data_IF_924286009360
#
_entry.id   IF_924286009360
#
_cell.length_a   1.000
_cell.length_b   1.000
_cell.length_c   1.000
_cell.angle_alpha   90.00
_cell.angle_beta   90.00
_cell.angle_gamma   90.00
#
_symmetry.space_group_name_H-M   'P 1'
#
loop_
_entity.id
_entity.type
_entity.pdbx_description
1 polymer ?
#
# COMPACT_ATOMS: atom_id res chain seq x y z
N UNK A 1 -19.38 15.65 20.41
CA UNK A 1 -20.10 15.15 19.01
C UNK A 1 -19.10 14.45 18.18
N UNK A 2 -18.09 15.03 17.87
CA UNK A 2 -16.79 14.31 17.22
C UNK A 2 -16.06 13.19 17.92
N UNK A 3 -15.65 13.52 19.09
CA UNK A 3 -15.03 12.14 20.14
C UNK A 3 -15.83 11.09 20.13
N UNK A 4 -17.20 10.65 19.98
CA UNK A 4 -17.91 9.30 20.11
C UNK A 4 -17.45 8.83 18.85
N UNK A 5 -17.67 9.98 17.87
CA UNK A 5 -16.94 9.26 15.99
C UNK A 5 -15.85 8.78 16.28
N UNK A 6 -15.06 9.16 16.86
CA UNK A 6 -13.20 9.12 16.57
C UNK A 6 -12.88 8.03 17.53
N UNK A 7 -13.59 7.48 18.44
CA UNK A 7 -13.29 5.80 18.94
C UNK A 7 -12.83 5.21 17.88
N UNK A 8 -11.65 4.74 17.49
CA UNK A 8 -11.01 4.05 16.44
C UNK A 8 -11.99 2.80 15.86
N UNK A 9 -12.58 2.57 16.66
CA UNK A 9 -13.41 0.83 16.46
C UNK A 9 -14.65 1.48 15.60
N UNK A 10 -15.49 2.21 15.90
CA UNK A 10 -16.42 3.04 15.41
C UNK A 10 -15.85 3.67 14.08
N UNK A 11 -15.38 4.65 13.73
CA UNK A 11 -14.61 5.49 12.66
C UNK A 11 -14.26 4.04 12.26
N UNK A 12 -13.65 3.02 12.49
CA UNK A 12 -13.30 1.95 11.75
C UNK A 12 -14.73 1.37 10.41
N UNK A 13 -15.60 0.87 11.30
CA UNK A 13 -16.39 0.48 11.17
C UNK A 13 -17.43 1.32 10.06
N UNK A 14 -17.03 2.52 9.80
CA UNK A 14 -17.84 3.63 8.85
C UNK A 14 -17.19 3.94 7.98
N UNK A 15 -16.29 3.96 8.08
CA UNK A 15 -15.16 4.42 6.81
C UNK A 15 -14.82 3.53 6.21
N UNK A 16 -14.43 2.20 6.46
CA UNK A 16 -14.66 0.84 5.59
C UNK A 16 -15.03 -0.43 5.07
N UNK A 17 -16.57 -0.29 5.54
CA UNK A 17 -17.30 -0.99 5.31
C UNK A 17 -17.87 -1.42 3.61
N UNK A 18 -17.65 -0.12 2.42
CA UNK A 18 -17.32 -0.14 1.59
C UNK A 18 -15.99 -1.27 0.64
N UNK A 19 -16.30 -1.97 -0.12
CA UNK A 19 -14.62 -2.48 -0.64
C UNK A 19 -13.99 -1.79 -1.72
N UNK A 20 -13.17 -1.78 -1.39
CA UNK A 20 -11.71 -1.36 -2.49
C UNK A 20 -11.73 -2.24 -3.64
N UNK A 21 -10.40 -1.95 -4.07
CA UNK A 21 -10.44 -2.98 -5.56
C UNK A 21 -9.32 -3.54 -4.96
N UNK A 22 -8.39 -3.02 -4.10
CA UNK A 22 -7.64 -4.09 -3.36
C UNK A 22 -8.14 -5.56 -2.45
N UNK A 23 -9.14 -5.14 -1.62
CA UNK A 23 -9.84 -5.54 -1.12
C UNK A 23 -10.90 -7.17 -1.98
N UNK A 24 -11.33 -6.38 -3.31
CA UNK A 24 -11.62 -7.39 -4.21
C UNK A 24 -10.68 -7.88 -5.24
N UNK A 25 -9.83 -7.76 -5.31
CA UNK A 25 -8.81 -8.25 -5.76
C UNK A 25 -8.19 -9.39 -4.82
N UNK A 26 -8.15 -8.95 -3.21
CA UNK A 26 -7.66 -9.75 -2.89
C UNK A 26 -8.55 -11.13 -2.63
N UNK A 27 -10.25 -11.14 -2.71
CA UNK A 27 -10.98 -11.66 -2.32
C UNK A 27 -10.77 -12.75 -3.87
N UNK A 28 -10.61 -12.30 -4.53
CA UNK A 28 -10.67 -12.61 -6.31
C UNK A 28 -9.32 -13.44 -6.50
N UNK A 29 -8.25 -13.64 -5.74
CA UNK A 29 -6.76 -14.35 -5.65
C UNK A 29 -7.35 -15.27 -4.67
N UNK A 30 -7.65 -15.24 -3.67
CA UNK A 30 -8.20 -16.42 -2.57
C UNK A 30 -9.07 -17.45 -3.18
N UNK A 31 -9.93 -16.94 -3.80
CA UNK A 31 -10.92 -17.80 -4.48
C UNK A 31 -10.12 -19.01 -5.91
N UNK A 32 -9.15 -18.07 -6.21
CA UNK A 32 -8.38 -18.06 -7.66
C UNK A 32 -7.31 -19.85 -6.62
N UNK A 33 -6.91 -18.90 -5.35
CA UNK A 33 -5.79 -20.05 -4.64
C UNK A 33 -6.34 -21.08 -4.16
N UNK A 34 -8.36 -21.47 -3.97
CA UNK A 34 -8.61 -22.61 -4.00
C UNK A 34 -9.23 -23.83 -5.29
N UNK A 35 -9.20 -23.31 -6.03
CA UNK A 35 -9.15 -23.79 -7.15
C UNK A 35 -8.34 -24.48 -7.82
N UNK A 36 -8.74 -26.15 -8.09
CA UNK A 36 -7.39 -27.16 -9.08
C UNK A 36 -7.07 -25.99 -10.41
N UNK A 37 -5.73 -26.42 -10.40
CA UNK A 37 -4.99 -25.50 -11.16
C UNK A 37 -5.44 -25.78 -12.91
N UNK A 38 -5.44 -27.49 -12.64
CA UNK A 38 -6.43 -28.19 -13.94
C UNK A 38 -7.51 -27.85 -14.56
N UNK A 39 -8.60 -26.72 -13.62
CA UNK A 39 -9.95 -27.31 -13.81
C UNK A 39 -10.00 -25.86 -15.13
N UNK A 40 -10.94 -26.10 -16.01
CA UNK A 40 -11.14 -24.80 -16.48
C UNK A 40 -12.01 -23.79 -16.34
N UNK A 41 -12.58 -23.88 -14.61
CA UNK A 41 -12.97 -22.53 -14.06
C UNK A 41 -11.38 -21.76 -13.24
N UNK A 42 -10.60 -22.64 -13.35
CA UNK A 42 -9.74 -21.83 -13.12
C UNK A 42 -8.84 -21.01 -13.78
N UNK A 43 -8.77 -21.46 -15.06
CA UNK A 43 -8.11 -20.75 -16.41
C UNK A 43 -9.07 -20.16 -16.21
N UNK A 44 -10.37 -20.16 -16.52
CA UNK A 44 -11.35 -18.99 -16.76
C UNK A 44 -11.32 -17.69 -15.65
N UNK A 45 -11.14 -18.28 -14.16
CA UNK A 45 -11.26 -17.01 -13.58
C UNK A 45 -9.90 -16.07 -13.19
N UNK A 46 -8.84 -17.31 -13.23
CA UNK A 46 -7.24 -16.02 -13.89
C UNK A 46 -7.26 -15.31 -14.95
N UNK A 47 -7.99 -15.50 -15.76
CA UNK A 47 -7.87 -14.68 -17.29
C UNK A 47 -8.96 -13.51 -16.69
N UNK A 48 -9.96 -13.62 -16.23
CA UNK A 48 -10.83 -12.62 -15.29
C UNK A 48 -10.21 -11.45 -14.28
N UNK A 49 -9.33 -12.32 -13.74
CA UNK A 49 -8.24 -11.56 -12.46
C UNK A 49 -7.65 -10.51 -13.02
N UNK A 50 -6.78 -11.30 -14.20
CA UNK A 50 -5.99 -10.40 -14.96
C UNK A 50 -6.21 -9.21 -15.08
N UNK A 51 -7.36 -9.39 -16.07
CA UNK A 51 -8.03 -8.35 -16.89
C UNK A 51 -8.62 -7.47 -15.96
N UNK A 52 -9.33 -7.72 -14.81
CA UNK A 52 -9.73 -6.87 -13.58
C UNK A 52 -9.11 -6.33 -12.68
N UNK A 53 -7.79 -6.86 -12.36
CA UNK A 53 -7.19 -6.64 -11.27
C UNK A 53 -5.39 -6.00 -11.67
N UNK A 54 -5.22 -6.86 -12.66
CA UNK A 54 -3.59 -6.41 -13.00
C UNK A 54 -3.30 -4.84 -12.90
N UNK A 55 -3.60 -4.35 -13.02
CA UNK A 55 -3.44 -2.70 -12.98
C UNK A 55 -3.25 -2.41 -11.22
N UNK A 56 -3.60 -3.14 -10.53
CA UNK A 56 -3.48 -2.83 -8.59
C UNK A 56 -1.92 -2.62 -8.22
N UNK A 57 -1.32 -3.07 -9.17
CA UNK A 57 -0.11 -3.07 -8.76
C UNK A 57 0.40 -1.75 -9.10
N UNK A 58 0.08 -0.74 -9.94
CA UNK A 58 1.04 0.09 -10.56
C UNK A 58 0.11 1.16 -9.94
N UNK A 59 1.22 1.99 -9.51
CA UNK A 59 1.48 3.36 -9.12
C UNK A 59 2.19 4.83 -10.12
N UNK A 60 1.28 5.25 -9.94
CA UNK A 60 1.75 6.59 -10.67
C UNK A 60 2.94 6.20 -11.94
N UNK A 61 2.59 5.24 -12.67
CA UNK A 61 3.20 4.92 -13.81
C UNK A 61 4.83 4.31 -13.57
N UNK A 62 5.44 4.42 -11.99
CA UNK A 62 6.53 4.13 -11.71
C UNK A 62 6.89 2.02 -10.81
N UNK A 63 5.31 1.56 -11.24
CA UNK A 63 4.95 0.23 -10.54
C UNK A 63 5.08 -0.86 -12.22
N UNK A 64 4.92 -2.06 -12.25
CA UNK A 64 4.90 -2.86 -12.80
C UNK A 64 3.26 -3.38 -12.85
N UNK A 65 2.33 -3.64 -13.92
CA UNK A 65 1.25 -4.46 -13.23
C UNK A 65 1.02 -6.14 -13.05
N UNK A 66 0.68 -6.56 -12.09
CA UNK A 66 0.62 -7.94 -11.93
C UNK A 66 0.78 -8.92 -13.52
N UNK A 67 1.60 -9.62 -13.74
CA UNK A 67 1.67 -10.18 -14.70
C UNK A 67 0.94 -11.99 -14.35
N UNK A 68 0.61 -12.73 -15.20
CA UNK A 68 -0.48 -13.92 -15.11
C UNK A 68 0.80 -14.96 -14.43
N UNK A 69 2.49 -14.82 -14.84
CA UNK A 69 3.39 -15.37 -13.73
C UNK A 69 3.30 -14.70 -12.14
N UNK A 70 3.17 -13.43 -12.07
CA UNK A 70 3.48 -13.36 -10.68
C UNK A 70 2.44 -13.50 -9.90
N UNK A 71 1.34 -13.47 -10.80
CA UNK A 71 -0.16 -13.82 -10.06
C UNK A 71 0.07 -15.34 -8.93
N UNK A 72 0.33 -16.23 -10.38
CA UNK A 72 0.81 -17.59 -9.79
C UNK A 72 2.13 -17.54 -8.71
N UNK A 73 2.77 -17.04 -9.09
CA UNK A 73 3.65 -17.05 -7.83
C UNK A 73 3.11 -16.47 -6.52
N UNK A 74 2.21 -15.37 -6.40
CA UNK A 74 1.46 -15.08 -5.55
C UNK A 74 0.98 -16.12 -4.69
N UNK A 75 0.25 -16.71 -5.74
CA UNK A 75 -0.99 -17.75 -5.19
C UNK A 75 0.01 -18.73 -4.42
N UNK A 76 1.51 -19.08 -4.93
CA UNK A 76 2.12 -20.38 -4.26
C UNK A 76 2.39 -20.05 -2.90
N UNK A 77 2.14 -18.70 -2.43
CA UNK A 77 2.92 -18.63 -1.28
C UNK A 77 1.72 -18.21 -0.19
N UNK A 78 0.10 -18.55 -0.65
CA UNK A 78 -0.99 -18.65 0.03
C UNK A 78 -0.98 -19.87 0.77
N UNK A 79 -0.85 -19.85 2.40
CA UNK A 79 -1.39 -21.05 3.10
C UNK A 79 -3.28 -21.64 2.97
N UNK A 80 -3.59 -22.48 3.16
CA UNK A 80 -5.29 -22.18 3.37
C UNK A 80 -5.84 -21.79 2.94
N UNK A 81 -6.39 -21.42 1.36
CA UNK A 81 -6.82 -20.22 0.96
C UNK A 81 -8.05 -19.99 1.34
N UNK A 82 -8.88 -21.33 1.17
CA UNK A 82 -10.79 -21.27 1.43
C UNK A 82 -10.72 -20.67 3.19
N UNK A 83 -9.61 -21.18 4.07
CA UNK A 83 -10.02 -20.34 5.40
C UNK A 83 -9.77 -19.45 5.45
N UNK A 84 -8.74 -18.96 4.55
CA UNK A 84 -8.55 -17.40 4.38
C UNK A 84 -9.54 -16.08 3.27
N UNK A 85 -9.83 -17.04 2.42
CA UNK A 85 -11.20 -16.48 1.99
C UNK A 85 -12.96 -16.48 2.60
N UNK A 86 -12.82 -17.44 3.57
CA UNK A 86 -14.06 -17.18 4.81
C UNK A 86 -13.57 -16.30 6.14
N UNK A 87 -12.17 -15.99 6.16
CA UNK A 87 -12.08 -15.29 7.41
C UNK A 87 -12.11 -13.60 6.65
N UNK A 88 -11.63 -13.41 5.58
CA UNK A 88 -12.14 -11.98 4.73
C UNK A 88 -13.88 -11.66 4.80
N UNK A 89 -14.31 -12.71 4.04
CA UNK A 89 -15.49 -12.08 3.86
C UNK A 89 -16.65 -12.50 5.44
N UNK A 90 -16.28 -13.13 6.56
CA UNK A 90 -17.05 -12.71 7.57
C UNK A 90 -15.92 -11.73 8.20
N UNK A 91 -14.81 -10.87 7.86
CA UNK A 91 -14.34 -10.08 8.67
C UNK A 91 -15.25 -8.46 7.81
N UNK A 92 -15.70 -8.62 6.91
CA UNK A 92 -16.49 -7.59 5.68
C UNK A 92 -17.93 -8.05 5.87
N UNK A 93 -18.77 -9.06 6.37
CA UNK A 93 -19.86 -9.12 7.02
C UNK A 93 -19.73 -8.67 8.41
N UNK A 94 -18.63 -8.71 8.98
CA UNK A 94 -18.33 -7.56 10.61
C UNK A 94 -18.90 -6.50 10.30
N UNK A 95 -17.92 -5.75 9.37
CA UNK A 95 -18.03 -4.61 9.63
C UNK A 95 -19.03 -4.04 9.06
N UNK A 96 -19.93 -4.82 8.07
CA UNK A 96 -21.19 -4.05 7.70
C UNK A 96 -22.16 -4.04 8.22
N UNK A 97 -22.18 -5.26 9.43
CA UNK A 97 -22.99 -5.26 10.64
C UNK A 97 -22.87 -4.10 11.73
N UNK A 98 -21.30 -4.00 11.90
CA UNK A 98 -20.82 -3.15 12.67
C UNK A 98 -21.58 -1.39 12.22
N UNK A 99 -21.12 -1.17 10.70
CA UNK A 99 -21.77 -0.36 10.35
C UNK A 99 -23.17 0.15 10.65
N UNK A 100 -23.87 -0.65 10.53
CA UNK A 100 -25.63 -1.13 10.40
C UNK A 100 -25.89 -0.52 11.92
N UNK A 101 -25.07 -1.58 12.81
CA UNK A 101 -25.11 -1.14 14.23
C UNK A 101 -24.69 0.55 14.96
N UNK A 102 -23.72 1.22 14.47
CA UNK A 102 -23.56 1.72 14.27
C UNK A 102 -24.25 3.35 14.23
N UNK A 103 -24.41 3.40 13.09
CA UNK A 103 -25.52 4.36 12.02
C UNK A 103 -26.84 4.10 12.98
N UNK A 104 -26.92 2.89 13.34
CA UNK A 104 -28.79 3.05 14.62
C UNK A 104 -28.72 3.73 15.37
N UNK A 105 -27.19 3.90 16.11
CA UNK A 105 -27.74 4.53 17.15
C UNK A 105 -27.62 6.18 16.85
N UNK A 106 -27.24 6.98 15.77
CA UNK A 106 -27.53 8.27 15.83
C UNK A 106 -28.40 9.02 14.99
N UNK A 107 -28.62 10.53 15.30
CA UNK A 107 -29.77 11.00 14.89
C UNK A 107 -30.19 11.38 13.47
N UNK A 108 -31.08 11.47 12.44
CA UNK A 108 -31.07 11.68 11.40
C UNK A 108 -29.82 12.68 10.85
N UNK A 109 -29.99 13.40 10.96
CA UNK A 109 -29.19 14.71 11.15
C UNK A 109 -27.55 14.18 11.15
N UNK A 110 -27.05 13.47 11.57
CA UNK A 110 -25.79 12.58 12.12
C UNK A 110 -25.47 11.32 11.09
N UNK A 111 -26.59 10.35 11.00
CA UNK A 111 -26.72 9.71 9.76
C UNK A 111 -26.31 10.17 8.34
N UNK A 112 -27.13 11.71 8.09
CA UNK A 112 -26.89 12.00 6.74
C UNK A 112 -25.29 13.13 6.83
N UNK A 113 -24.64 12.79 7.59
CA UNK A 113 -22.80 13.42 7.73
C UNK A 113 -22.43 12.41 7.91
N UNK A 114 -22.44 11.29 8.24
CA UNK A 114 -21.65 9.70 8.07
C UNK A 114 -21.79 9.18 6.70
N UNK A 115 -23.06 9.34 5.97
CA UNK A 115 -23.48 8.69 4.59
C UNK A 115 -22.70 9.69 3.47
N UNK A 116 -22.50 11.07 4.11
CA UNK A 116 -21.88 12.13 2.99
C UNK A 116 -20.36 11.67 2.91
N UNK A 117 -19.28 11.51 4.75
CA UNK A 117 -17.87 11.42 4.56
C UNK A 117 -17.80 9.70 4.40
N UNK A 118 -18.58 8.84 4.38
CA UNK A 118 -18.15 7.34 3.92
C UNK A 118 -18.26 7.84 2.30
N UNK A 119 -19.16 8.47 1.77
CA UNK A 119 -18.81 8.59 0.28
C UNK A 119 -17.57 9.24 -0.14
N UNK A 120 -17.01 10.43 0.67
CA UNK A 120 -15.72 10.99 0.46
C UNK A 120 -14.90 10.15 0.47
N UNK A 121 -14.66 9.04 1.83
CA UNK A 121 -13.59 8.73 1.68
C UNK A 121 -13.53 7.47 0.56
N UNK A 122 -14.55 7.34 -0.28
CA UNK A 122 -14.92 5.72 -1.35
C UNK A 122 -14.10 7.02 -2.07
N UNK A 123 -14.61 7.77 -3.02
CA UNK A 123 -14.26 8.94 -3.66
C UNK A 123 -12.55 8.99 -3.63
N UNK A 124 -11.77 9.66 -2.60
CA UNK A 124 -10.88 9.54 -2.51
C UNK A 124 -9.87 8.16 -2.85
N UNK A 125 -10.60 6.95 -2.21
CA UNK A 125 -9.45 5.72 -2.90
C UNK A 125 -9.83 5.24 -4.70
N UNK A 126 -11.14 5.71 -4.94
CA UNK A 126 -11.05 5.16 -6.56
C UNK A 126 -10.61 6.49 -7.10
N UNK A 127 -10.80 7.44 -6.74
CA UNK A 127 -9.53 8.69 -7.56
C UNK A 127 -7.63 7.85 -7.50
N UNK A 128 -7.42 6.99 -6.42
CA UNK A 128 -6.36 6.67 -6.50
C UNK A 128 -6.33 5.18 -7.04
N UNK A 129 -7.39 4.63 -7.14
CA UNK A 129 -7.91 3.07 -8.16
C UNK A 129 -7.78 3.82 -9.39
N UNK A 130 -8.79 4.69 -10.30
CA UNK A 130 -8.43 5.76 -11.20
C UNK A 130 -7.34 5.93 -11.92
N UNK A 131 -6.31 6.23 -11.21
CA UNK A 131 -5.17 6.84 -11.60
C UNK A 131 -4.14 5.30 -11.32
N UNK A 132 -4.36 4.35 -10.76
CA UNK A 132 -3.43 3.00 -11.18
C UNK A 132 -3.98 2.60 -11.92
N UNK A 133 -5.51 2.55 -13.00
CA UNK A 133 -5.65 1.75 -13.75
C UNK A 133 -5.53 3.09 -15.22
N UNK A 134 -5.27 4.26 -14.99
CA UNK A 134 -4.97 5.09 -16.49
C UNK A 134 -3.33 4.94 -16.37
N UNK A 135 -2.26 4.71 -15.24
CA UNK A 135 -1.22 4.52 -15.57
C UNK A 135 -0.94 3.22 -16.30
N UNK A 136 -1.71 1.96 -16.04
CA UNK A 136 -1.39 0.57 -16.46
C UNK A 136 -1.86 0.74 -17.74
N UNK A 137 -3.04 1.21 -18.35
CA UNK A 137 -3.73 1.74 -19.54
C UNK A 137 -2.15 2.75 -20.36
N UNK A 138 -1.82 3.19 -20.02
CA UNK A 138 -0.55 4.69 -20.17
C UNK A 138 0.81 4.05 -20.99
N UNK A 139 0.94 2.88 -19.97
CA UNK A 139 2.29 2.27 -19.86
C UNK A 139 2.80 1.76 -21.35
N UNK A 140 1.90 1.02 -22.15
CA UNK A 140 2.35 1.04 -23.33
C UNK A 140 2.97 2.03 -24.51
N UNK A 141 2.15 3.47 -24.30
CA UNK A 141 2.16 4.72 -24.97
C UNK A 141 4.05 5.29 -24.63
N UNK A 142 4.02 5.35 -22.79
CA UNK A 142 5.42 5.91 -22.74
C UNK A 142 6.36 4.85 -22.89
N UNK A 143 6.24 3.23 -23.47
CA UNK A 143 7.07 2.31 -23.83
C UNK A 143 7.33 3.02 -25.49
N UNK A 144 6.11 2.85 -26.10
CA UNK A 144 6.72 3.46 -27.09
C UNK A 144 7.09 4.51 -27.55
N UNK A 145 7.32 5.41 -26.80
CA UNK A 145 7.50 6.64 -26.66
C UNK A 145 9.00 6.99 -26.28
N UNK A 146 9.66 5.45 -25.36
CA UNK A 146 11.08 5.43 -24.74
C UNK A 146 11.86 5.18 -25.63
N UNK A 147 11.08 3.62 -26.36
CA UNK A 147 11.86 3.47 -27.62
C UNK A 147 11.82 4.21 -28.92
N UNK A 148 11.12 5.17 -29.05
CA UNK A 148 11.34 6.02 -29.99
C UNK A 148 12.56 7.00 -30.00
N UNK A 149 12.90 7.57 -28.79
CA UNK A 149 13.84 8.14 -28.13
C UNK A 149 15.13 7.67 -27.69
N UNK A 150 15.08 6.51 -28.05
CA UNK A 150 16.32 5.38 -27.48
C UNK A 150 16.51 5.45 -26.15
N UNK A 151 15.41 5.33 -25.22
CA UNK A 151 15.39 5.19 -23.90
C UNK A 151 14.40 3.99 -23.40
N UNK A 152 15.00 3.47 -22.26
CA UNK A 152 13.98 2.69 -21.47
C UNK A 152 12.67 3.34 -20.77
N UNK A 153 11.60 3.16 -20.43
CA UNK A 153 10.65 3.35 -20.13
C UNK A 153 10.92 4.13 -18.48
N UNK A 154 11.47 3.64 -17.85
CA UNK A 154 12.44 4.10 -16.11
C UNK A 154 13.44 5.18 -16.32
N UNK A 155 13.91 5.19 -17.33
CA UNK A 155 15.06 6.28 -18.29
C UNK A 155 13.79 7.28 -18.50
N UNK A 156 12.45 7.67 -19.44
CA UNK A 156 12.00 8.47 -19.86
C UNK A 156 11.16 8.62 -18.86
N UNK A 157 10.82 7.96 -17.58
CA UNK A 157 10.11 8.85 -16.55
C UNK A 157 10.61 9.78 -15.73
N UNK A 158 12.00 9.88 -15.58
CA UNK A 158 13.22 11.41 -15.08
C UNK A 158 12.83 12.34 -15.73
N UNK A 159 12.47 12.76 -16.95
CA UNK A 159 12.10 13.51 -18.07
C UNK A 159 10.62 14.36 -17.70
N UNK A 160 10.45 15.38 -17.69
CA UNK A 160 9.50 15.98 -17.31
C UNK A 160 8.69 16.05 -18.65
N UNK A 161 6.77 16.44 -18.69
CA UNK A 161 6.25 16.52 -20.11
C UNK A 161 7.00 17.01 -21.49
N UNK A 162 7.35 18.61 -21.22
CA UNK A 162 7.95 19.45 -21.60
C UNK A 162 9.13 18.69 -22.41
N UNK A 163 10.11 18.57 -21.78
CA UNK A 163 11.33 17.77 -22.39
C UNK A 163 11.14 16.95 -23.03
N UNK A 164 10.12 15.69 -22.82
CA UNK A 164 9.86 14.56 -23.57
C UNK A 164 9.01 15.04 -25.26
N UNK A 165 8.19 16.28 -24.65
CA UNK A 165 7.60 17.14 -25.81
C UNK A 165 8.44 17.77 -26.93
N UNK A 166 9.75 18.20 -26.46
CA UNK A 166 10.80 18.76 -26.91
C UNK A 166 11.42 17.86 -27.75
N UNK A 167 11.91 16.57 -27.34
CA UNK A 167 13.00 15.59 -27.59
C UNK A 167 11.87 15.37 -28.99
N UNK A 168 10.20 15.10 -28.63
CA UNK A 168 9.90 14.14 -29.36
C UNK A 168 9.62 15.33 -30.78
N UNK A 169 9.68 16.57 -30.69
CA UNK A 169 10.00 17.40 -31.83
C UNK A 169 11.16 17.39 -32.52
N UNK A 170 12.02 16.97 -32.29
CA UNK A 170 13.31 17.07 -32.69
C UNK A 170 14.58 17.87 -32.31
N UNK A 171 14.20 18.16 -31.04
CA UNK A 171 15.16 18.94 -29.99
C UNK A 171 15.90 17.20 -29.86
N UNK A 172 17.47 18.32 -29.10
CA UNK A 172 18.28 17.50 -28.48
C UNK A 172 18.19 16.61 -27.44
N UNK A 173 18.35 14.95 -27.27
CA UNK A 173 18.65 14.32 -26.21
C UNK A 173 19.05 14.66 -25.38
N UNK A 174 18.31 14.26 -23.85
CA UNK A 174 19.25 13.84 -22.70
C UNK A 174 19.48 12.91 -21.77
N UNK A 175 20.25 13.13 -21.06
CA UNK A 175 21.16 11.62 -20.27
C UNK A 175 20.31 11.78 -19.41
N UNK A 176 20.17 10.66 -19.10
CA UNK A 176 19.28 10.08 -17.84
C UNK A 176 19.90 10.12 -16.97
N UNK A 177 21.25 9.98 -16.72
CA UNK A 177 22.15 9.89 -15.76
C UNK A 177 22.32 10.57 -14.13
N UNK A 178 22.63 11.81 -14.74
CA UNK A 178 22.29 12.90 -13.69
C UNK A 178 21.08 12.98 -13.12
N UNK A 179 20.10 12.26 -12.74
CA UNK A 179 18.77 12.20 -12.31
C UNK A 179 18.16 11.07 -11.78
N UNK A 180 18.83 10.15 -11.79
CA UNK A 180 18.70 9.30 -11.17
C UNK A 180 19.16 9.21 -9.76
N UNK A 181 18.95 10.36 -8.89
CA UNK A 181 18.82 11.11 -7.83
C UNK A 181 18.09 12.52 -7.96
N UNK A 182 16.84 12.44 -7.76
CA UNK A 182 16.30 14.08 -8.29
C UNK A 182 15.33 14.43 -6.74
N UNK A 183 15.32 15.18 -6.36
CA UNK A 183 14.17 15.58 -5.34
C UNK A 183 14.04 16.72 -6.31
N UNK A 184 12.44 17.63 -5.98
CA UNK A 184 11.75 18.53 -6.92
C UNK A 184 10.82 19.20 -5.17
N UNK A 185 10.70 20.74 -5.39
CA UNK A 185 10.20 20.91 -4.26
C UNK A 185 9.29 22.24 -5.23
N UNK A 186 7.88 22.64 -4.76
CA UNK A 186 7.31 23.76 -4.96
C UNK A 186 6.92 24.56 -4.03
N UNK A 187 7.66 26.02 -4.38
CA UNK A 187 7.56 26.90 -3.21
C UNK A 187 6.87 28.01 -4.23
N UNK A 188 5.79 29.01 -4.01
CA UNK A 188 4.90 29.51 -4.21
C UNK A 188 4.82 29.61 -5.74
N UNK A 189 4.03 28.24 -6.42
CA UNK A 189 4.37 27.72 -7.38
C UNK A 189 5.19 27.92 -8.51
N UNK A 190 6.47 27.71 -7.95
CA UNK A 190 7.73 28.18 -8.65
C UNK A 190 8.13 26.37 -8.08
N UNK A 191 8.18 25.46 -9.46
CA UNK A 191 8.85 23.91 -9.43
C UNK A 191 10.46 24.38 -9.19
N UNK A 192 10.96 24.15 -8.43
CA UNK A 192 12.63 23.55 -8.18
C UNK A 192 12.79 22.34 -8.06
N UNK A 193 14.05 21.95 -9.48
CA UNK A 193 14.47 20.52 -9.47
C UNK A 193 15.65 20.37 -9.42
N UNK A 194 16.16 19.75 -8.19
CA UNK A 194 17.50 19.48 -8.05
C UNK A 194 17.69 17.84 -8.66
N UNK A 195 19.45 18.27 -8.93
CA UNK A 195 19.88 16.91 -9.70
C UNK A 195 21.38 16.62 -8.63
N UNK A 196 21.20 15.45 -8.40
CA UNK A 196 22.72 15.00 -7.20
C UNK A 196 22.46 14.74 -5.88
N UNK A 197 23.10 14.22 -4.99
CA UNK A 197 23.51 13.50 -3.69
C UNK A 197 23.57 14.63 -3.07
N UNK A 198 22.36 15.61 -3.22
CA UNK A 198 22.22 16.40 -2.19
C UNK A 198 21.15 16.71 -0.85
N UNK A 199 21.71 15.83 0.48
CA UNK A 199 21.04 15.56 1.75
C UNK A 199 19.97 14.61 1.54
N UNK A 200 20.41 13.22 1.34
CA UNK A 200 19.78 12.30 2.33
C UNK A 200 20.68 12.42 3.61
N UNK A 201 19.74 12.70 4.56
CA UNK A 201 21.13 12.84 5.91
C UNK A 201 21.02 11.37 6.09
N UNK A 202 22.55 11.37 6.20
CA UNK A 202 22.99 10.01 6.57
C UNK A 202 22.58 10.44 8.02
N UNK A 203 21.81 9.07 8.32
CA UNK A 203 21.21 8.44 9.71
C UNK A 203 22.09 9.16 10.81
N UNK A 204 22.01 10.12 11.30
CA UNK A 204 22.44 10.22 12.64
C UNK A 204 22.16 8.61 13.47
N UNK A 205 23.40 7.80 13.77
CA UNK A 205 23.41 6.36 14.36
C UNK A 205 23.41 7.12 15.58
N UNK A 206 22.40 7.76 16.52
CA UNK A 206 21.91 7.72 17.79
C UNK A 206 20.95 6.90 17.94
N UNK A 207 21.51 5.79 18.86
CA UNK A 207 21.02 4.78 19.77
C UNK A 207 19.73 5.09 20.01
N UNK A 208 18.46 4.88 19.35
CA UNK A 208 17.17 5.29 19.85
C UNK A 208 16.59 4.40 20.29
N UNK A 209 16.23 4.50 21.99
CA UNK A 209 16.61 3.68 22.57
C UNK A 209 14.56 3.33 22.95
N UNK A 210 14.15 4.30 22.19
CA UNK A 210 12.71 4.44 22.58
C UNK A 210 11.85 4.93 20.80
N UNK A 211 11.25 4.41 19.84
CA UNK A 211 10.81 5.11 19.20
C UNK A 211 9.14 5.49 19.35
N UNK A 212 8.25 6.42 19.23
CA UNK A 212 7.15 6.56 18.92
C UNK A 212 6.02 7.07 18.08
N UNK A 213 5.16 6.56 17.90
CA UNK A 213 3.90 6.41 17.01
C UNK A 213 2.54 6.87 17.41
N UNK A 214 2.20 6.63 16.21
CA UNK A 214 0.54 6.92 16.17
C UNK A 214 0.18 5.56 16.09
N UNK A 215 -0.95 4.96 17.45
CA UNK A 215 -1.31 3.40 17.31
C UNK A 215 -2.11 3.49 15.92
N UNK A 216 -2.37 2.27 14.97
CA UNK A 216 -3.16 1.96 14.50
C UNK A 216 -3.92 0.88 14.98
N UNK A 217 -3.33 0.14 14.78
CA UNK A 217 -3.72 -1.54 16.13
C UNK A 217 -3.32 -2.03 16.87
N UNK A 218 -3.98 -1.80 17.54
CA UNK A 218 -3.63 -2.21 19.41
C UNK A 218 -2.90 -3.50 19.74
N UNK A 219 -2.49 -3.73 20.83
CA UNK A 219 -2.06 -5.08 21.07
C UNK A 219 -0.12 -4.56 21.51
N UNK A 220 0.25 -5.94 22.39
CA UNK A 220 1.67 -5.97 22.27
C UNK A 220 2.48 -6.84 21.66
N UNK A 221 3.50 -7.01 21.06
CA UNK A 221 4.33 -8.34 20.58
C UNK A 221 5.80 -7.99 20.51
N UNK A 222 6.61 -9.08 20.76
CA UNK A 222 8.19 -8.60 20.10
C UNK A 222 8.19 -9.93 19.10
N UNK A 223 9.69 -9.16 18.42
CA UNK A 223 9.70 -10.11 17.39
C UNK A 223 11.10 -9.16 16.51
N UNK A 224 11.98 -10.15 15.85
CA UNK A 224 13.30 -9.92 14.66
C UNK A 224 12.47 -8.96 14.18
N UNK A 225 13.12 -7.55 14.13
CA UNK A 225 12.76 -6.54 12.67
C UNK A 225 12.91 -7.25 11.47
N UNK A 226 12.21 -7.28 10.21
CA UNK A 226 12.50 -7.38 8.87
C UNK A 226 12.44 -6.23 7.97
N UNK A 227 13.28 -5.39 7.69
CA UNK A 227 13.16 -3.76 6.81
C UNK A 227 12.55 -4.56 5.56
N UNK A 228 11.72 -3.86 5.10
CA UNK A 228 10.66 -4.06 3.48
C UNK A 228 11.09 -2.39 2.66
N UNK A 229 11.95 -2.70 1.99
CA UNK A 229 12.05 -2.02 0.96
C UNK A 229 11.67 -1.50 -0.21
N UNK A 230 11.39 -3.10 -0.71
CA UNK A 230 10.95 -3.55 -1.77
C UNK A 230 10.38 -4.81 -1.76
N UNK A 231 9.89 -5.39 -3.15
CA UNK A 231 9.42 -6.95 -3.23
C UNK A 231 10.46 -7.70 -2.97
N UNK A 232 11.59 -7.92 -3.35
CA UNK A 232 12.30 -8.81 -3.38
C UNK A 232 12.95 -9.23 -1.53
N UNK A 233 13.04 -8.11 -0.60
CA UNK A 233 12.84 -8.12 0.71
C UNK A 233 11.95 -9.17 1.43
N UNK A 234 10.36 -8.94 0.77
CA UNK A 234 9.47 -9.80 0.99
C UNK A 234 9.50 -11.42 1.02
N UNK A 235 10.56 -11.73 0.43
CA UNK A 235 11.01 -13.40 -0.26
C UNK A 235 11.66 -13.86 1.05
N UNK A 236 12.56 -12.88 1.71
CA UNK A 236 13.28 -13.14 3.10
C UNK A 236 12.55 -12.93 4.29
N UNK A 237 11.42 -12.16 4.45
CA UNK A 237 10.45 -12.07 5.49
C UNK A 237 10.05 -14.10 6.05
N UNK A 238 10.44 -13.66 7.57
CA UNK A 238 10.10 -15.02 8.40
C UNK A 238 8.41 -14.49 8.95
N UNK A 239 8.16 -15.66 9.65
CA UNK A 239 6.67 -15.18 10.35
C UNK A 239 7.29 -15.14 11.97
N UNK A 240 6.41 -14.21 12.75
CA UNK A 240 6.74 -14.04 13.55
C UNK A 240 7.91 -12.12 13.64
N UNK A 241 8.45 -12.00 13.05
CA UNK A 241 8.94 -10.81 12.27
C UNK A 241 8.46 -9.46 12.89
N UNK A 242 9.15 -8.81 12.98
CA UNK A 242 8.44 -7.09 13.09
C UNK A 242 8.83 -6.76 11.41
N UNK A 243 7.21 -6.55 11.09
CA UNK A 243 7.52 -5.74 9.62
C UNK A 243 7.68 -4.37 9.88
N UNK A 244 9.04 -3.92 9.23
CA UNK A 244 9.71 -1.97 9.31
C UNK A 244 9.37 -2.08 8.11
N UNK A 245 8.93 -0.77 7.90
CA UNK A 245 8.32 -0.41 6.45
C UNK A 245 8.57 0.92 6.19
N UNK A 246 9.18 1.44 5.28
CA UNK A 246 8.22 3.85 5.02
C UNK A 246 7.21 3.65 5.15
N UNK A 247 6.48 2.76 3.95
CA UNK A 247 5.14 2.85 3.95
C UNK A 247 4.36 1.33 3.41
N UNK A 248 3.31 1.05 3.85
CA UNK A 248 3.27 -0.47 3.21
C UNK A 248 2.31 -0.57 1.87
N UNK A 249 2.48 -1.67 0.73
CA UNK A 249 1.44 -1.52 -0.25
C UNK A 249 0.66 -2.96 -0.30
N UNK A 250 -0.03 -3.10 -1.09
CA UNK A 250 -0.92 -4.63 -1.54
C UNK A 250 -0.08 -5.46 -1.79
N UNK A 251 1.19 -5.31 -1.97
CA UNK A 251 2.32 -6.80 -1.98
C UNK A 251 2.66 -7.18 -1.20
N UNK A 252 2.43 -6.31 0.30
CA UNK A 252 2.87 -6.78 1.39
C UNK A 252 2.13 -7.67 2.51
N UNK A 253 1.09 -7.77 2.05
CA UNK A 253 -0.04 -8.38 2.79
C UNK A 253 0.28 -9.39 3.15
N UNK A 254 0.53 -10.43 3.05
CA UNK A 254 1.10 -11.65 2.80
C UNK A 254 2.11 -11.76 4.30
N UNK A 255 3.19 -10.57 3.83
CA UNK A 255 4.38 -10.36 4.73
C UNK A 255 3.49 -10.17 6.34
N UNK A 256 2.26 -9.06 6.25
CA UNK A 256 1.36 -8.50 7.14
C UNK A 256 0.74 -9.32 7.95
N UNK A 257 0.47 -10.01 7.57
CA UNK A 257 -0.10 -11.05 8.22
C UNK A 257 0.71 -12.62 8.47
N UNK A 258 2.15 -12.74 8.26
CA UNK A 258 2.95 -13.18 9.08
C UNK A 258 3.93 -12.24 10.35
N UNK A 259 3.46 -11.04 10.02
CA UNK A 259 4.40 -10.50 11.12
C UNK A 259 3.35 -10.52 12.92
N UNK A 260 4.52 -10.11 13.50
CA UNK A 260 3.87 -10.30 14.81
C UNK A 260 3.54 -8.70 14.94
N UNK A 261 4.20 -7.96 14.73
CA UNK A 261 3.53 -6.77 14.72
C UNK A 261 4.04 -5.94 13.31
N UNK A 262 3.91 -4.81 12.78
CA UNK A 262 3.92 -3.48 11.59
C UNK A 262 4.29 -2.34 12.66
N UNK A 263 5.05 -1.80 11.87
CA UNK A 263 5.88 -0.31 11.91
C UNK A 263 6.29 0.54 10.54
N UNK A 264 5.12 1.42 10.96
CA UNK A 264 5.96 2.42 9.72
C UNK A 264 6.08 3.70 9.63
N UNK A 265 7.14 4.81 9.24
CA UNK A 265 7.28 5.34 8.87
C UNK A 265 6.41 6.64 8.61
N UNK A 266 5.99 5.90 7.88
CA UNK A 266 4.26 7.17 7.37
C UNK A 266 2.87 6.25 7.36
N UNK A 267 2.73 7.17 7.60
CA UNK A 267 0.85 6.55 7.55
C UNK A 267 -0.23 7.83 8.05
N UNK A 268 -1.37 7.81 8.18
CA UNK A 268 -2.31 8.23 9.09
C UNK A 268 -3.15 7.26 9.41
N UNK A 269 -4.44 7.47 10.41
CA UNK A 269 -5.53 6.20 10.42
C UNK A 269 -5.94 5.63 9.43
N UNK A 270 -6.30 6.18 8.48
CA UNK A 270 -6.81 5.51 7.42
C UNK A 270 -5.90 5.02 6.36
N UNK A 271 -4.64 4.96 6.20
CA UNK A 271 -3.28 4.49 5.87
C UNK A 271 -3.44 2.53 5.14
N UNK A 272 -2.71 2.46 4.39
CA UNK A 272 -2.90 0.90 4.22
C UNK A 272 -2.42 0.06 5.13
N UNK A 273 -1.36 0.70 5.45
CA UNK A 273 -0.96 0.16 6.86
C UNK A 273 -1.75 -0.04 7.98
N UNK A 274 -2.59 0.91 8.53
CA UNK A 274 -3.66 0.82 9.69
C UNK A 274 -4.70 -0.07 9.47
N UNK A 275 -5.70 0.21 8.15
CA UNK A 275 -6.41 -0.67 7.76
C UNK A 275 -6.29 -2.01 7.72
N UNK A 276 -5.17 -2.51 7.31
CA UNK A 276 -4.87 -4.21 6.92
C UNK A 276 -4.89 -4.32 8.18
N UNK A 277 -3.38 -3.82 9.29
CA UNK A 277 -3.43 -4.43 10.43
C UNK A 277 -4.51 -4.75 11.30
N UNK A 278 -5.44 -3.93 11.47
CA UNK A 278 -6.72 -3.73 12.40
C UNK A 278 -7.53 -5.44 11.10
N UNK A 279 -7.61 -5.42 10.14
CA UNK A 279 -8.42 -6.41 9.58
C UNK A 279 -7.61 -7.88 10.06
N UNK A 280 -6.02 -7.61 10.33
CA UNK A 280 -5.64 -9.33 10.16
C UNK A 280 -5.40 -8.94 12.02
N UNK A 281 -5.77 -8.31 13.01
CA UNK A 281 -5.55 -8.23 14.87
C UNK A 281 -4.03 -8.09 15.07
N UNK A 282 -3.32 -7.47 13.96
CA UNK A 282 -1.53 -7.50 14.05
C UNK A 282 -1.59 -5.87 14.47
N UNK A 283 -0.55 -5.92 15.77
CA UNK A 283 -0.10 -4.61 16.79
C UNK A 283 0.27 -4.00 15.54
N UNK A 284 0.35 -2.64 15.42
CA UNK A 284 0.32 -1.96 14.57
C UNK A 284 0.73 -0.30 14.86
N UNK A 285 2.34 0.40 14.49
CA UNK A 285 2.32 1.61 14.98
C UNK A 285 2.59 2.46 13.61
N UNK A 286 2.27 3.80 13.00
CA UNK A 286 2.58 4.18 12.39
C UNK A 286 2.77 5.63 12.49
N UNK A 287 3.48 6.59 11.63
CA UNK A 287 3.66 7.63 11.58
C UNK A 287 5.29 7.75 12.44
N UNK A 288 6.07 6.79 12.50
CA UNK A 288 7.04 7.16 13.35
C UNK A 288 8.40 8.17 12.39
N UNK A 289 8.41 8.35 11.81
CA UNK A 289 8.71 9.07 10.97
C UNK A 289 10.49 8.24 10.45
N UNK A 290 10.64 7.81 11.09
CA UNK A 290 12.40 7.43 11.36
C UNK A 290 12.61 5.45 11.41
N UNK A 291 11.63 4.83 11.49
CA UNK A 291 12.20 3.35 12.08
C UNK A 291 12.99 2.35 10.90
N UNK A 292 12.66 3.37 9.54
CA UNK A 292 13.53 2.22 9.05
C UNK A 292 15.25 3.01 8.61
N UNK A 293 15.36 3.67 9.47
CA UNK A 293 16.55 4.74 9.65
C UNK A 293 17.12 3.95 11.08
N UNK A 294 16.34 3.75 12.10
CA UNK A 294 17.07 3.33 13.27
C UNK A 294 17.27 2.13 13.42
N UNK A 295 16.18 1.35 12.91
CA UNK A 295 16.10 -0.54 13.07
C UNK A 295 17.42 -0.95 12.10
N UNK A 296 17.92 -2.10 11.96
CA UNK A 296 18.30 -2.80 11.80
C UNK A 296 17.60 -4.32 11.54
N UNK A 297 18.00 -4.83 10.25
CA UNK A 297 17.53 -6.60 10.11
C UNK A 297 18.01 -7.67 10.94
N UNK A 298 17.11 -8.16 11.67
CA UNK A 298 17.50 -8.73 13.00
C UNK A 298 17.47 -7.73 14.43
N UNK A 299 17.24 -6.78 14.62
CA UNK A 299 17.38 -6.52 15.70
C UNK A 299 15.86 -6.78 17.03
N UNK A 300 16.27 -7.23 17.91
CA UNK A 300 15.16 -7.61 19.04
C UNK A 300 13.94 -6.44 18.95
N UNK A 301 12.35 -6.22 18.94
CA UNK A 301 12.23 -4.97 19.29
C UNK A 301 10.77 -5.60 19.82
N UNK A 302 10.46 -5.14 21.25
CA UNK A 302 8.77 -5.11 21.50
C UNK A 302 8.14 -3.77 20.74
N UNK A 303 7.04 -4.26 20.33
CA UNK A 303 6.03 -2.80 19.89
C UNK A 303 4.69 -2.75 20.99
N UNK A 304 4.83 -1.86 21.73
CA UNK A 304 3.56 -2.10 22.39
C UNK A 304 2.59 -0.76 21.92
N UNK A 305 1.65 -1.41 20.84
CA UNK A 305 1.10 -0.58 20.47
C UNK A 305 -0.58 -0.15 21.35
N UNK A 306 -0.45 -0.34 22.50
CA UNK A 306 -1.14 -0.19 23.35
C UNK A 306 -0.46 1.76 24.10
N UNK A 307 0.75 2.03 23.93
CA UNK A 307 0.95 3.08 24.13
C UNK A 307 1.93 3.88 22.95
N UNK A 308 1.75 3.18 22.16
CA UNK A 308 2.35 3.90 20.55
C UNK A 308 3.76 3.79 20.98
N UNK A 309 5.15 3.08 21.36
CA UNK A 309 6.11 2.54 21.61
C UNK A 309 6.57 1.56 20.70
N UNK A 310 7.74 1.80 20.31
CA UNK A 310 8.41 0.92 19.80
C UNK A 310 10.20 0.67 20.61
#
# INVERSE_FOLDING_TARGET
MVRMFLDDWNFYKIAFARATATVKEQRSLLALASLPRSSARFKRNLARHVKEYSWTAHKLLTMNPFTEKSILERMRGIAKPEERLRALEESRRALERGYSQTVRKLARSQQKIVAQYREILYLRTERADAVGKSAALAKPLFEHIARKLGYTREELLRFSYLEIHAMLSGGKRLDPKPREKYYSWIVDGKLSVHWGSWGRPKPSQKRVEKLSGVVASKGIACGNVKIINDIPDLATFKRGNVLVARYTNPNMVVAMEQASAIVTDIGGMTSHAAIVSRELGVPCIINTKIATQVFKDGDRVEVDAEKGVV
#
